data_IF_778414556045
#
_entry.id   IF_778414556045
#
_cell.length_a   1.000
_cell.length_b   1.000
_cell.length_c   1.000
_cell.angle_alpha   90.00
_cell.angle_beta   90.00
_cell.angle_gamma   90.00
#
_symmetry.space_group_name_H-M   'P 1'
#
loop_
_entity.id
_entity.type
_entity.pdbx_description
1 polymer ?
#
# COMPACT_ATOMS: atom_id res chain seq x y z
N UNK A 1 -26.91 19.21 -15.59
CA UNK A 1 -26.16 18.81 -16.14
C UNK A 1 -24.42 18.64 -15.74
N UNK A 2 -24.29 18.96 -14.55
CA UNK A 2 -22.94 19.16 -13.60
C UNK A 2 -22.52 17.46 -13.51
N UNK A 3 -23.66 16.26 -13.53
CA UNK A 3 -23.34 15.35 -12.74
C UNK A 3 -22.27 14.57 -14.06
N UNK A 4 -22.45 14.71 -15.23
CA UNK A 4 -21.52 13.86 -16.26
C UNK A 4 -19.71 14.04 -16.49
N UNK A 5 -19.22 15.22 -15.88
CA UNK A 5 -18.18 16.00 -15.72
C UNK A 5 -17.39 14.99 -14.90
N UNK A 6 -17.77 14.56 -13.75
CA UNK A 6 -17.53 13.60 -12.56
C UNK A 6 -16.84 12.31 -13.41
N UNK A 7 -17.01 11.72 -14.37
CA UNK A 7 -17.25 10.01 -14.45
C UNK A 7 -15.92 10.21 -15.43
N UNK A 8 -15.61 11.66 -16.08
CA UNK A 8 -14.37 11.68 -16.70
C UNK A 8 -13.36 11.91 -15.90
N UNK A 9 -12.87 12.04 -14.97
CA UNK A 9 -11.68 12.65 -14.09
C UNK A 9 -11.30 11.69 -13.67
N UNK A 10 -11.38 10.74 -13.43
CA UNK A 10 -11.14 9.40 -12.76
C UNK A 10 -10.38 8.51 -14.04
N UNK A 11 -9.99 9.17 -15.28
CA UNK A 11 -9.32 8.23 -15.92
C UNK A 11 -7.96 9.02 -16.52
N UNK A 12 -6.87 9.41 -15.11
CA UNK A 12 -5.66 9.64 -15.07
C UNK A 12 -4.93 9.27 -13.82
N UNK A 13 -3.60 8.78 -13.69
CA UNK A 13 -3.85 8.08 -12.88
C UNK A 13 -1.74 8.03 -12.29
N UNK A 14 -1.31 9.70 -12.69
CA UNK A 14 -0.12 9.33 -11.90
C UNK A 14 -0.33 9.59 -10.10
N UNK A 15 0.83 9.73 -9.59
CA UNK A 15 0.59 9.94 -8.13
C UNK A 15 0.39 11.61 -7.74
N UNK A 16 0.61 12.57 -8.58
CA UNK A 16 1.02 13.98 -8.21
C UNK A 16 -0.73 14.42 -8.79
N UNK A 17 -1.78 13.39 -9.38
CA UNK A 17 -3.02 13.40 -9.53
C UNK A 17 -4.12 13.26 -7.87
N UNK A 18 -3.07 11.84 -7.63
CA UNK A 18 -3.43 11.38 -6.49
C UNK A 18 -3.97 11.99 -5.32
N UNK A 19 -2.95 12.64 -5.53
CA UNK A 19 -2.62 13.62 -4.01
C UNK A 19 -2.97 14.93 -4.37
N UNK A 20 -3.49 15.19 -5.69
CA UNK A 20 -4.35 16.90 -5.59
C UNK A 20 -5.54 16.13 -5.76
N UNK A 21 -5.81 15.39 -5.80
CA UNK A 21 -7.50 14.59 -5.76
C UNK A 21 -8.01 14.45 -4.50
N UNK A 22 -6.79 14.10 -3.79
CA UNK A 22 -7.03 13.16 -1.91
C UNK A 22 -6.31 13.78 -1.22
N UNK A 23 -7.52 14.05 -0.18
CA UNK A 23 -6.41 14.74 0.76
C UNK A 23 -5.47 13.94 1.99
N UNK A 24 -5.96 12.45 1.75
CA UNK A 24 -4.95 11.37 2.32
C UNK A 24 -4.68 10.31 1.59
N UNK A 25 -3.61 9.86 1.16
CA UNK A 25 -3.52 8.52 0.08
C UNK A 25 -3.01 7.52 0.84
N UNK A 26 -3.50 6.48 1.58
CA UNK A 26 -2.83 5.41 2.68
C UNK A 26 -2.16 4.84 1.19
N UNK A 27 -1.11 4.02 1.27
CA UNK A 27 -0.52 3.09 0.83
C UNK A 27 -0.01 2.12 1.85
N UNK A 28 -0.76 0.70 1.22
CA UNK A 28 -0.25 -0.49 1.41
C UNK A 28 1.37 -1.23 1.36
N UNK A 29 1.60 -2.13 1.98
CA UNK A 29 2.93 -2.64 1.86
C UNK A 29 2.93 -3.19 0.50
N UNK A 30 2.08 -3.80 0.07
CA UNK A 30 2.08 -4.31 -1.38
C UNK A 30 2.28 -3.82 -2.01
N UNK A 31 1.86 -2.21 -2.24
CA UNK A 31 2.08 -1.11 -3.42
C UNK A 31 3.45 0.00 -3.51
N UNK A 32 3.79 -0.08 -1.39
CA UNK A 32 5.03 0.40 -0.89
C UNK A 32 6.42 -0.97 -1.96
N UNK A 33 6.20 -2.27 -1.79
CA UNK A 33 7.66 -3.19 -1.83
C UNK A 33 7.56 -3.16 -3.35
N UNK A 34 6.65 -2.60 -4.53
CA UNK A 34 6.25 -3.05 -6.25
C UNK A 34 4.77 -2.22 -6.28
N UNK A 35 5.06 -2.13 -7.97
CA UNK A 35 3.90 -2.00 -8.67
C UNK A 35 3.17 -3.47 -8.95
N UNK A 36 2.19 -3.72 -9.70
CA UNK A 36 1.11 -5.21 -9.96
C UNK A 36 2.17 -5.54 -10.94
N UNK A 37 3.02 -6.63 -10.93
CA UNK A 37 4.08 -7.05 -12.01
C UNK A 37 3.57 -9.01 -11.35
N UNK A 38 3.10 -9.37 -13.09
CA UNK A 38 2.72 -10.96 -13.01
C UNK A 38 3.53 -11.45 -12.72
N UNK A 39 5.49 -11.17 -12.81
CA UNK A 39 6.37 -11.87 -12.86
C UNK A 39 6.52 -12.37 -10.97
N UNK A 40 6.16 -13.77 -11.84
CA UNK A 40 6.17 -14.69 -10.14
C UNK A 40 7.75 -14.82 -9.50
N UNK A 41 7.74 -15.29 -8.09
CA UNK A 41 9.15 -15.71 -6.98
C UNK A 41 10.05 -15.82 -7.75
N UNK A 42 10.37 -14.74 -7.76
CA UNK A 42 12.34 -15.28 -8.26
C UNK A 42 12.96 -16.55 -8.02
N UNK A 43 13.17 -17.31 -8.89
CA UNK A 43 12.99 -18.73 -8.39
C UNK A 43 14.98 -18.52 -8.61
N UNK A 44 15.37 -18.10 -9.36
CA UNK A 44 16.93 -17.50 -9.67
C UNK A 44 17.89 -17.10 -8.45
N UNK A 45 18.69 -16.55 -8.44
CA UNK A 45 19.57 -15.79 -8.09
C UNK A 45 19.39 -14.05 -8.60
N UNK A 46 19.56 -14.40 -10.31
CA UNK A 46 19.28 -13.36 -11.04
C UNK A 46 17.94 -12.62 -10.73
N UNK A 47 16.96 -13.70 -10.63
CA UNK A 47 15.63 -13.06 -10.11
C UNK A 47 15.40 -12.28 -9.27
N UNK A 48 16.17 -12.52 -8.18
CA UNK A 48 16.32 -12.01 -6.69
C UNK A 48 16.56 -10.51 -6.90
N UNK A 49 18.00 -10.59 -7.71
CA UNK A 49 18.60 -9.79 -7.63
C UNK A 49 17.91 -8.24 -8.48
N UNK A 50 16.92 -8.57 -9.83
CA UNK A 50 16.50 -8.21 -10.71
C UNK A 50 15.38 -7.13 -10.01
N UNK A 51 14.84 -8.04 -8.54
CA UNK A 51 13.46 -7.80 -7.79
C UNK A 51 14.26 -7.02 -6.97
N UNK A 52 15.20 -7.23 -6.74
CA UNK A 52 15.78 -6.15 -5.49
C UNK A 52 16.14 -4.58 -6.16
N UNK A 53 16.81 -4.72 -7.19
CA UNK A 53 16.92 -3.33 -7.87
C UNK A 53 15.72 -2.77 -8.30
N UNK A 54 14.72 -3.29 -8.51
CA UNK A 54 12.91 -2.86 -8.48
C UNK A 54 12.66 -2.15 -7.46
N UNK A 55 12.60 -3.12 -6.64
CA UNK A 55 11.91 -2.61 -5.39
C UNK A 55 12.81 -1.49 -4.58
N UNK A 56 14.23 -1.04 -4.74
CA UNK A 56 14.95 -0.03 -4.47
C UNK A 56 14.30 1.33 -5.37
N UNK A 57 14.45 1.03 -7.12
CA UNK A 57 13.70 1.80 -7.83
C UNK A 57 12.44 2.45 -7.20
N UNK A 58 11.96 1.65 -6.79
CA UNK A 58 9.64 1.57 -6.24
C UNK A 58 10.65 2.37 -4.65
N UNK A 59 11.29 2.33 -4.23
CA UNK A 59 11.28 2.90 -2.64
C UNK A 59 12.17 4.56 -2.81
N UNK A 60 12.74 4.54 -3.72
CA UNK A 60 13.25 5.65 -3.91
C UNK A 60 12.10 6.28 -5.03
N UNK A 61 11.45 5.66 -5.36
CA UNK A 61 10.70 7.09 -6.20
C UNK A 61 9.42 7.31 -5.37
N UNK A 62 8.76 6.79 -4.57
CA UNK A 62 8.11 6.80 -3.19
C UNK A 62 8.31 7.63 -2.19
N UNK A 63 10.09 7.70 -1.96
CA UNK A 63 10.94 8.69 -1.13
C UNK A 63 10.76 9.82 -1.53
N UNK A 64 10.64 10.45 -2.74
CA UNK A 64 10.65 11.90 -3.38
C UNK A 64 9.41 12.63 -2.63
N UNK A 65 8.08 11.27 -3.20
CA UNK A 65 6.53 12.08 -2.68
C UNK A 65 7.02 12.45 -1.63
N UNK A 66 7.27 11.22 -0.66
CA UNK A 66 6.90 11.35 1.14
C UNK A 66 7.45 12.61 1.94
N UNK A 67 9.09 13.08 1.13
CA UNK A 67 9.32 14.51 1.45
C UNK A 67 8.56 15.31 1.30
N UNK A 68 7.56 15.79 0.50
CA UNK A 68 6.55 16.68 -0.16
C UNK A 68 5.44 16.67 0.80
N UNK A 69 5.35 15.39 2.03
CA UNK A 69 4.05 15.87 2.61
C UNK A 69 3.21 14.92 1.97
N UNK A 70 2.58 14.26 1.15
CA UNK A 70 1.11 13.72 0.35
C UNK A 70 1.57 12.03 0.99
N UNK A 71 2.29 11.31 1.01
CA UNK A 71 1.79 10.04 1.10
C UNK A 71 2.08 9.83 2.54
N UNK A 72 0.88 9.35 3.37
CA UNK A 72 0.50 8.65 4.53
C UNK A 72 0.68 6.49 4.61
N UNK A 73 1.18 6.57 5.93
CA UNK A 73 1.22 5.69 6.21
C UNK A 73 0.25 5.07 7.75
N UNK A 74 -0.27 4.00 7.96
CA UNK A 74 -0.64 3.01 9.32
C UNK A 74 0.63 2.64 9.86
N UNK A 75 0.76 2.89 11.51
CA UNK A 75 1.41 2.25 12.12
C UNK A 75 1.72 0.73 11.98
N UNK A 76 0.59 -0.01 11.26
CA UNK A 76 1.00 -1.58 11.31
C UNK A 76 1.69 -1.20 9.99
N UNK A 77 1.38 -1.13 8.64
CA UNK A 77 2.21 -0.88 7.23
C UNK A 77 3.24 -0.63 7.83
N UNK A 78 3.52 0.65 8.91
CA UNK A 78 5.40 0.88 8.61
C UNK A 78 5.93 -0.69 9.52
N UNK A 79 5.34 -1.02 10.73
CA UNK A 79 5.94 -2.56 11.09
C UNK A 79 5.77 -3.28 10.04
N UNK A 80 5.17 -3.38 9.94
CA UNK A 80 5.02 -4.75 8.71
C UNK A 80 5.87 -4.74 7.50
N UNK A 81 6.37 -3.64 6.73
CA UNK A 81 6.78 -3.38 5.67
C UNK A 81 8.67 -3.76 6.59
N UNK A 82 8.96 -2.69 7.47
CA UNK A 82 10.53 -2.74 8.00
C UNK A 82 10.66 -4.17 8.41
N UNK A 83 9.58 -4.73 9.45
CA UNK A 83 9.91 -6.57 9.91
C UNK A 83 9.75 -7.64 8.87
N UNK A 84 9.36 -7.38 7.77
CA UNK A 84 9.10 -8.36 6.19
C UNK A 84 10.91 -8.22 5.58
N UNK A 85 11.40 -7.11 5.74
CA UNK A 85 13.13 -6.64 5.78
C UNK A 85 14.05 -6.57 6.23
N UNK A 86 13.84 -6.89 8.04
CA UNK A 86 15.30 -7.04 8.28
C UNK A 86 15.30 -8.59 9.12
N UNK A 87 14.43 -9.54 8.89
CA UNK A 87 14.88 -11.46 9.74
C UNK A 87 15.40 -12.19 8.24
N UNK A 88 15.32 -11.61 7.26
CA UNK A 88 15.85 -12.24 6.45
C UNK A 88 17.24 -12.55 5.69
N UNK A 89 18.10 -11.10 6.20
CA UNK A 89 18.81 -11.01 5.77
C UNK A 89 20.13 -11.62 7.11
N UNK A 90 20.34 -11.18 8.29
CA UNK A 90 20.92 -11.40 9.00
C UNK A 90 20.99 -13.02 9.39
N UNK A 91 20.00 -13.90 9.04
CA UNK A 91 19.79 -15.68 9.52
C UNK A 91 20.44 -16.28 8.30
N UNK A 92 20.31 -15.62 7.10
CA UNK A 92 21.08 -16.19 5.76
C UNK A 92 22.71 -15.67 5.36
N UNK A 93 22.92 -14.31 5.96
CA UNK A 93 24.50 -14.21 6.09
C UNK A 93 25.25 -15.75 7.12
N UNK A 94 24.64 -15.63 8.37
CA UNK A 94 25.16 -16.44 9.23
C UNK A 94 25.16 -18.16 8.98
N UNK A 95 24.56 -18.59 7.95
CA UNK A 95 24.65 -19.72 7.82
C UNK A 95 25.48 -20.61 6.38
N UNK A 96 25.97 -19.69 5.96
CA UNK A 96 26.40 -20.20 4.85
C UNK A 96 28.38 -19.37 4.44
N UNK A 97 28.52 -19.54 5.59
CA UNK A 97 30.60 -18.99 5.42
C UNK A 97 31.20 -20.14 5.52
N UNK A 98 30.89 -20.61 3.92
CA UNK A 98 31.85 -21.28 3.33
C UNK A 98 32.39 -21.26 2.04
N UNK A 99 31.22 -20.83 1.15
CA UNK A 99 31.48 -20.58 -0.23
C UNK A 99 30.62 -19.65 -1.06
N UNK A 100 30.86 -18.12 -1.23
CA UNK A 100 29.72 -16.72 -1.96
C UNK A 100 30.48 -17.06 -3.50
N UNK A 101 29.58 -17.26 -4.43
CA UNK A 101 29.98 -16.62 -5.92
C UNK A 101 29.39 -15.47 -5.66
N UNK A 102 29.96 -14.36 -6.69
CA UNK A 102 29.70 -13.25 -6.48
C UNK A 102 28.48 -12.63 -6.77
N UNK A 103 27.44 -12.83 -7.28
CA UNK A 103 25.85 -12.94 -7.72
C UNK A 103 25.27 -13.06 -5.96
N UNK A 104 25.59 -14.23 -5.09
CA UNK A 104 24.87 -14.09 -3.42
C UNK A 104 25.79 -13.18 -3.17
N UNK A 105 26.82 -12.64 -2.72
CA UNK A 105 27.69 -11.10 -2.15
C UNK A 105 26.62 -9.75 -2.82
N UNK A 106 26.33 -9.98 -4.22
CA UNK A 106 25.36 -8.53 -5.17
C UNK A 106 24.17 -8.49 -4.43
N UNK A 107 23.17 -10.05 -4.05
CA UNK A 107 22.12 -10.08 -4.00
C UNK A 107 22.08 -9.06 -2.22
N UNK A 108 23.00 -9.91 -1.59
CA UNK A 108 23.26 -9.05 -0.12
C UNK A 108 23.28 -7.96 -0.22
N UNK A 109 24.28 -7.20 -0.94
CA UNK A 109 24.76 -5.82 -1.03
C UNK A 109 23.10 -4.78 -1.34
N UNK A 110 22.26 -5.37 -2.24
CA UNK A 110 21.26 -5.23 -3.09
C UNK A 110 20.21 -4.94 -1.70
N UNK A 111 19.78 -6.40 -1.16
CA UNK A 111 19.17 -6.24 0.13
C UNK A 111 19.04 -5.16 1.06
N UNK A 112 20.45 -5.12 1.06
CA UNK A 112 20.83 -3.73 2.36
C UNK A 112 20.84 -2.68 1.50
N UNK A 113 20.73 -2.38 0.77
CA UNK A 113 20.47 -1.23 0.17
C UNK A 113 18.93 -0.86 -0.16
N UNK A 114 18.11 -1.65 -0.38
CA UNK A 114 16.66 -2.24 -0.26
C UNK A 114 16.07 -1.75 0.86
N UNK A 115 16.27 -2.05 2.22
CA UNK A 115 16.26 -1.70 3.30
C UNK A 115 16.32 -0.62 3.98
N UNK A 116 17.81 0.23 3.40
CA UNK A 116 18.42 1.00 3.84
C UNK A 116 17.26 3.07 2.59
N UNK A 117 16.94 2.15 1.91
CA UNK A 117 15.65 2.88 1.10
C UNK A 117 14.65 3.05 1.62
N UNK A 118 13.89 2.13 1.87
CA UNK A 118 12.21 1.69 2.63
C UNK A 118 12.75 2.30 4.11
N UNK A 119 13.57 2.24 5.00
CA UNK A 119 13.99 3.20 5.98
C UNK A 119 13.86 4.80 6.04
N UNK A 120 14.43 5.03 4.51
CA UNK A 120 14.60 5.88 4.58
C UNK A 120 12.99 6.57 3.64
N UNK A 121 12.51 6.55 3.20
CA UNK A 121 10.80 6.41 2.66
C UNK A 121 9.85 6.52 3.99
N UNK A 122 10.46 5.14 4.92
CA UNK A 122 9.20 5.61 6.54
C UNK A 122 9.82 6.76 7.43
N UNK A 123 10.96 6.88 7.00
CA UNK A 123 11.44 8.12 8.24
C UNK A 123 10.89 9.28 7.69
N UNK A 124 10.63 9.89 6.32
CA UNK A 124 10.18 10.83 5.50
C UNK A 124 8.82 10.91 5.68
N UNK A 125 7.84 9.89 5.84
CA UNK A 125 6.83 10.14 6.26
C UNK A 125 6.67 10.36 7.63
N UNK A 126 7.65 9.20 8.69
CA UNK A 126 7.59 9.90 9.74
C UNK A 126 7.68 11.39 10.80
N UNK A 127 8.73 11.95 9.70
CA UNK A 127 9.22 13.65 9.38
C UNK A 127 7.89 14.57 9.22
N UNK A 128 7.07 14.05 8.30
CA UNK A 128 5.81 14.95 7.82
C UNK A 128 5.19 14.29 8.55
N UNK A 129 4.69 14.04 9.69
CA UNK A 129 3.97 13.58 10.46
C UNK A 129 2.77 13.01 9.73
N UNK A 130 3.03 11.90 9.12
CA UNK A 130 1.96 11.41 7.77
C UNK A 130 1.48 9.66 8.50
N UNK A 131 2.24 9.32 9.57
CA UNK A 131 1.99 8.08 10.14
C UNK A 131 0.54 8.40 10.44
N UNK A 132 -0.93 7.91 10.27
CA UNK A 132 -1.56 8.09 10.49
C UNK A 132 -2.23 7.41 11.76
N UNK A 133 -2.18 8.34 13.13
CA UNK A 133 -2.68 8.20 14.56
C UNK A 133 -3.89 8.59 14.36
N UNK A 134 -4.83 7.58 14.54
CA UNK A 134 -6.30 7.67 14.94
C UNK A 134 -6.67 9.00 16.32
N UNK A 135 -7.37 9.75 16.95
CA UNK A 135 -8.17 10.48 17.98
C UNK A 135 -8.48 9.54 18.32
N UNK A 136 -8.48 9.71 19.58
CA UNK A 136 -9.66 9.08 20.33
C UNK A 136 -11.11 8.54 19.95
N UNK A 137 -11.48 10.15 19.61
CA UNK A 137 -13.52 9.79 18.51
C UNK A 137 -12.73 8.98 17.21
N UNK A 138 -12.07 8.75 16.80
CA UNK A 138 -12.06 8.24 15.54
C UNK A 138 -11.49 6.46 15.83
N UNK A 139 -10.38 6.42 16.66
CA UNK A 139 -10.41 4.85 17.28
C UNK A 139 -12.01 4.36 18.16
N UNK A 140 -12.79 5.16 18.37
CA UNK A 140 -13.99 4.74 18.93
C UNK A 140 -14.48 4.15 17.66
N UNK A 141 -14.65 4.70 17.09
CA UNK A 141 -15.74 4.70 15.15
C UNK A 141 -14.51 3.66 14.82
N UNK A 142 -13.23 3.34 15.06
CA UNK A 142 -12.72 2.42 14.55
C UNK A 142 -13.32 0.78 15.64
N UNK A 143 -12.88 1.15 16.11
CA UNK A 143 -13.47 -0.25 17.43
C UNK A 143 -14.90 -0.71 17.14
N UNK A 144 -15.93 0.33 16.97
CA UNK A 144 -17.21 -0.25 16.89
C UNK A 144 -17.48 -0.88 15.13
N UNK A 145 -16.58 -0.15 14.07
CA UNK A 145 -16.32 -0.85 12.86
C UNK A 145 -15.80 -1.94 12.66
N UNK A 146 -14.73 -2.56 13.40
CA UNK A 146 -13.98 -3.37 13.45
C UNK A 146 -14.86 -4.73 14.09
N UNK A 147 -15.20 -4.41 15.05
CA UNK A 147 -16.57 -5.58 16.24
C UNK A 147 -17.50 -5.46 14.51
N UNK A 148 -18.21 -4.71 14.04
CA UNK A 148 -19.64 -5.06 13.43
C UNK A 148 -18.84 -5.55 11.94
N UNK A 149 -18.00 -5.45 11.75
CA UNK A 149 -17.38 -6.36 10.48
C UNK A 149 -16.33 -6.69 10.35
N UNK A 150 -16.07 -7.92 11.41
CA UNK A 150 -14.68 -8.49 11.64
C UNK A 150 -15.47 -9.60 10.82
N UNK A 151 -16.45 -10.33 10.79
CA UNK A 151 -16.98 -11.41 9.48
C UNK A 151 -16.62 -11.22 7.83
N UNK A 152 -16.16 -9.76 7.52
CA UNK A 152 -15.51 -9.35 6.13
C UNK A 152 -14.09 -9.62 6.50
N UNK A 153 -13.25 -9.67 7.10
CA UNK A 153 -11.63 -9.98 7.24
C UNK A 153 -11.55 -11.38 6.88
N UNK A 154 -12.68 -12.32 7.64
CA UNK A 154 -12.50 -13.94 7.63
C UNK A 154 -12.95 -13.87 6.06
N UNK A 155 -13.78 -13.58 5.66
CA UNK A 155 -14.53 -13.49 3.98
C UNK A 155 -13.57 -13.35 2.95
N UNK A 156 -12.90 -12.71 3.13
CA UNK A 156 -11.33 -12.06 2.16
C UNK A 156 -10.29 -12.69 2.58
N UNK A 157 -9.52 -13.13 3.56
CA UNK A 157 -8.74 -13.52 4.29
C UNK A 157 -7.40 -12.77 4.26
N UNK A 158 -8.37 -11.54 5.20
CA UNK A 158 -7.56 -10.60 5.31
C UNK A 158 -6.49 -10.62 6.44
N UNK A 159 -5.10 -9.90 6.40
CA UNK A 159 -4.30 -9.93 7.49
C UNK A 159 -4.60 -9.11 8.76
N UNK A 160 -4.68 -8.57 9.92
CA UNK A 160 -4.30 -7.74 10.59
C UNK A 160 -3.97 -6.37 10.26
N UNK A 161 -3.15 -6.23 9.04
CA UNK A 161 -2.57 -5.20 8.72
C UNK A 161 -3.86 -4.55 7.96
N UNK A 162 -4.32 -5.62 6.63
CA UNK A 162 -4.74 -5.06 5.71
C UNK A 162 -6.48 -4.74 6.13
N UNK A 163 -7.22 -5.10 7.07
CA UNK A 163 -7.96 -4.88 7.85
C UNK A 163 -7.98 -3.70 8.34
N UNK A 164 -6.92 -3.79 8.88
CA UNK A 164 -6.69 -2.30 9.37
C UNK A 164 -6.14 -0.92 9.03
N UNK A 165 -5.99 -1.17 7.66
CA UNK A 165 -5.45 0.06 7.20
C UNK A 165 -6.97 0.22 6.10
N UNK A 166 -7.81 -0.91 5.79
CA UNK A 166 -9.16 -0.68 5.24
C UNK A 166 -10.25 0.39 5.89
N UNK A 167 -10.22 -0.23 7.51
CA UNK A 167 -11.01 0.23 8.29
C UNK A 167 -10.25 1.67 9.03
N UNK A 168 -9.18 2.17 8.94
CA UNK A 168 -8.38 3.30 8.94
C UNK A 168 -8.93 4.13 7.86
N UNK A 169 -8.63 3.94 6.77
CA UNK A 169 -9.90 4.50 5.62
C UNK A 169 -10.62 4.85 5.77
N UNK A 170 -11.84 3.88 6.20
CA UNK A 170 -13.04 4.41 6.56
C UNK A 170 -12.87 5.42 7.33
N UNK A 171 -12.92 5.40 8.44
CA UNK A 171 -12.63 6.68 9.42
C UNK A 171 -12.07 7.84 9.07
N UNK A 172 -11.07 7.75 8.43
CA UNK A 172 -10.63 9.01 7.96
C UNK A 172 -11.52 9.37 6.51
N UNK A 173 -11.82 8.92 6.12
CA UNK A 173 -12.94 9.56 4.78
C UNK A 173 -14.57 10.11 5.46
N UNK A 174 -14.72 9.52 6.33
CA UNK A 174 -15.84 10.32 7.21
C UNK A 174 -15.13 11.39 7.85
N UNK A 175 -14.07 11.70 9.05
CA UNK A 175 -13.39 12.66 9.43
C UNK A 175 -12.75 13.69 9.07
N UNK A 176 -11.67 12.94 7.93
CA UNK A 176 -10.95 13.77 7.99
C UNK A 176 -10.90 14.41 6.01
N UNK A 177 -11.89 13.85 5.57
CA UNK A 177 -11.78 14.32 4.17
C UNK A 177 -11.65 13.39 3.19
N UNK A 178 -11.70 13.52 1.89
CA UNK A 178 -11.62 12.46 0.80
C UNK A 178 -9.97 11.65 1.13
N UNK A 179 -9.87 10.49 0.99
CA UNK A 179 -9.38 9.89 1.53
C UNK A 179 -8.83 8.53 0.21
N UNK A 180 -7.81 7.91 -0.16
CA UNK A 180 -7.24 6.71 -1.20
C UNK A 180 -6.91 5.97 -0.61
N UNK A 181 -7.01 4.55 -0.93
CA UNK A 181 -6.02 3.13 -0.66
C UNK A 181 -5.35 3.26 -2.46
N UNK A 182 -3.78 2.92 -2.23
CA UNK A 182 -3.24 2.05 -2.96
C UNK A 182 -2.66 0.88 -2.40
N UNK A 183 -3.35 0.03 -3.24
CA UNK A 183 -2.93 -1.66 -2.67
C UNK A 183 -2.60 -2.24 -4.30
N UNK A 184 -1.63 -3.48 -4.37
CA UNK A 184 -1.82 -4.37 -4.97
C UNK A 184 -2.81 -5.22 -5.01
N UNK A 185 -2.85 -5.57 -3.83
CA UNK A 185 -3.90 -7.08 -3.03
C UNK A 185 -5.69 -6.38 -3.57
N UNK A 186 -5.88 -7.28 -4.29
CA UNK A 186 -7.18 -7.23 -4.65
C UNK A 186 -8.15 -7.72 -3.82
N UNK A 187 -7.91 -8.92 -2.53
CA UNK A 187 -8.45 -8.71 -1.30
C UNK A 187 -8.82 -8.33 -0.67
N UNK A 188 -8.09 -7.22 -0.48
CA UNK A 188 -8.12 -5.91 0.09
C UNK A 188 -8.84 -4.99 -0.45
N UNK A 189 -8.70 -4.59 -1.75
CA UNK A 189 -9.32 -3.23 -2.02
C UNK A 189 -11.07 -3.92 -2.46
N UNK A 190 -11.35 -5.44 -2.63
CA UNK A 190 -12.48 -6.05 -2.71
C UNK A 190 -13.06 -5.21 -1.28
N UNK A 191 -12.42 -6.07 -0.09
CA UNK A 191 -13.09 -5.57 0.94
C UNK A 191 -13.65 -4.24 1.01
N UNK A 192 -12.09 -3.78 1.08
CA UNK A 192 -12.86 -2.05 1.10
C UNK A 192 -14.07 -1.30 0.76
N UNK A 193 -14.27 -1.90 -0.70
CA UNK A 193 -15.43 -1.44 -1.93
C UNK A 193 -16.82 -2.00 -1.03
N UNK A 194 -16.30 -3.11 -0.35
CA UNK A 194 -17.67 -3.79 0.26
C UNK A 194 -18.02 -3.00 1.64
N UNK A 195 -16.88 -3.07 2.52
CA UNK A 195 -16.78 -2.15 3.92
C UNK A 195 -17.39 -0.87 3.51
N UNK A 196 -16.87 -0.02 2.41
CA UNK A 196 -17.39 1.33 2.11
C UNK A 196 -18.97 1.33 2.38
N UNK A 197 -19.56 0.69 0.90
CA UNK A 197 -21.24 0.31 1.00
C UNK A 197 -21.64 -0.15 2.34
N UNK A 198 -21.12 -0.82 3.22
CA UNK A 198 -21.98 -0.76 4.48
C UNK A 198 -21.66 -0.25 5.35
N UNK A 199 -21.15 0.63 5.36
CA UNK A 199 -20.25 2.13 6.19
C UNK A 199 -21.10 3.25 5.59
N UNK A 200 -21.97 3.18 4.49
CA UNK A 200 -22.60 4.34 3.74
C UNK A 200 -21.71 5.21 3.33
N UNK A 201 -20.58 4.91 2.80
CA UNK A 201 -19.53 5.72 2.14
C UNK A 201 -19.70 5.94 0.91
N UNK A 202 -19.65 7.15 0.23
CA UNK A 202 -19.89 7.71 -1.41
C UNK A 202 -18.48 6.89 -1.70
N UNK A 203 -18.00 6.33 -2.49
CA UNK A 203 -17.38 5.77 -3.62
C UNK A 203 -16.43 6.59 -3.79
N UNK A 204 -17.01 8.38 -4.21
CA UNK A 204 -16.37 9.88 -4.74
C UNK A 204 -15.61 10.01 -3.26
N UNK A 205 -15.32 9.68 -2.10
CA UNK A 205 -15.32 9.83 -0.79
C UNK A 205 -13.88 9.33 -0.74
N UNK A 206 -14.12 7.60 -0.83
CA UNK A 206 -13.29 6.50 -0.48
C UNK A 206 -12.70 5.84 -1.90
N UNK A 207 -11.16 6.47 -2.47
CA UNK A 207 -10.91 5.76 -3.38
C UNK A 207 -10.07 4.74 -3.39
N UNK A 208 -9.66 3.79 -4.25
CA UNK A 208 -9.40 2.61 -4.27
C UNK A 208 -8.53 2.51 -5.75
N UNK A 209 -6.88 1.95 -5.45
CA UNK A 209 -6.05 2.34 -6.55
C UNK A 209 -5.28 1.34 -6.23
N UNK A 210 -4.82 0.56 -7.71
CA UNK A 210 -3.86 0.14 -8.11
C UNK A 210 -2.16 0.54 -8.25
N UNK A 211 -1.05 -0.10 -8.01
CA UNK A 211 -0.06 0.76 -8.90
C UNK A 211 0.32 0.17 -9.62
N UNK A 212 0.08 0.28 -11.19
CA UNK A 212 0.76 -0.66 -12.44
C UNK A 212 2.00 -0.71 -12.81
N UNK A 213 2.30 0.59 -12.05
CA UNK A 213 3.83 0.70 -13.04
C UNK A 213 3.98 1.82 -11.99
N UNK A 214 5.83 2.41 -12.08
CA UNK A 214 6.32 3.21 -11.14
C UNK A 214 5.42 4.74 -10.79
N UNK A 215 4.91 5.04 -11.72
CA UNK A 215 3.88 6.37 -11.56
C UNK A 215 2.46 6.43 -12.30
N UNK A 216 2.04 5.01 -12.11
CA UNK A 216 0.59 4.73 -12.53
C UNK A 216 -0.19 3.66 -11.74
N UNK A 217 -1.24 4.80 -11.49
CA UNK A 217 -2.21 4.25 -10.39
C UNK A 217 -3.45 4.43 -10.86
N UNK A 218 -4.19 3.60 -11.79
CA UNK A 218 -5.60 3.52 -12.35
C UNK A 218 -6.32 3.30 -10.83
N UNK A 219 -8.05 3.71 -11.32
CA UNK A 219 -9.16 2.85 -10.03
C UNK A 219 -9.23 2.05 -10.60
N UNK A 220 -8.97 1.42 -9.10
CA UNK A 220 -9.49 -0.45 -9.29
C UNK A 220 -11.11 -0.68 -9.35
N UNK A 221 -12.03 0.58 -8.96
CA UNK A 221 -13.60 0.38 -8.99
C UNK A 221 -13.62 -0.23 -9.97
N UNK A 222 -13.53 -0.01 -11.20
CA UNK A 222 -14.06 -0.76 -12.85
C UNK A 222 -13.43 -2.47 -12.74
N UNK A 223 -12.44 -2.35 -12.25
CA UNK A 223 -11.98 -3.93 -11.99
C UNK A 223 -12.53 -4.76 -10.99
N UNK A 224 -13.40 -4.21 -9.87
CA UNK A 224 -13.79 -4.34 -9.26
C UNK A 224 -15.20 -4.85 -9.02
N UNK A 225 -16.13 -4.26 -9.89
CA UNK A 225 -17.34 -4.72 -10.16
C UNK A 225 -16.79 -5.94 -10.81
N UNK A 226 -18.61 -6.70 -10.45
CA UNK A 226 -18.43 -8.21 -10.82
C UNK A 226 -19.16 -7.88 -12.60
N UNK A 227 -18.44 -9.18 -13.21
CA UNK A 227 -18.62 -8.86 -15.16
C UNK A 227 -20.23 -8.94 -14.66
N UNK A 228 -21.47 -8.40 -15.31
CA UNK A 228 -22.37 -8.61 -15.46
C UNK A 228 -22.36 -10.28 -16.16
N UNK A 229 -23.39 -11.12 -15.32
CA UNK A 229 -23.16 -12.06 -15.35
C UNK A 229 -24.31 -12.44 -16.49
N UNK A 230 -23.55 -13.00 -17.74
CA UNK A 230 -24.40 -13.28 -19.25
C UNK A 230 -25.37 -14.06 -18.69
#
# INVERSE_FOLDING_TARGET
METAQANETFRKGTLDELVSAYKIVLFDTSSILGYLNRKERGVSISDKINKSCFNLENTDFLHRYAENGHIYLTPEVVSESLANNSYSVKKRIRRRSSHHDSESLELIRLRGKCLRSLRRFVNSVELNQNIVVLNAEESEIYSNLKSKFNFIKSKYSLSETDFSIVLSGIVLSQKRGLTAIVSNDFGLLKSGVELAKLSNIEIERFGFFIRKRTDYFPSAIGMLAPYPSA
#
